data_IF_989698128678
#
_entry.id   IF_989698128678
#
_cell.length_a   1.000
_cell.length_b   1.000
_cell.length_c   1.000
_cell.angle_alpha   90.00
_cell.angle_beta   90.00
_cell.angle_gamma   90.00
#
_symmetry.space_group_name_H-M   'P 1'
#
loop_
_entity.id
_entity.type
_entity.pdbx_description
1 polymer ?
#
# COMPACT_ATOMS: atom_id res chain seq x y z
N UNK A 1 13.75 47.00 -1.12
CA UNK A 1 13.04 46.50 -0.89
C UNK A 1 11.63 45.69 -2.01
N UNK A 2 12.77 44.56 -2.49
CA UNK A 2 11.95 43.91 -3.89
C UNK A 2 12.45 41.99 -3.74
N UNK A 3 11.59 41.35 -3.01
CA UNK A 3 12.06 39.65 -2.96
C UNK A 3 10.85 39.09 -1.78
N UNK A 4 9.53 39.76 -1.79
CA UNK A 4 8.36 38.67 -1.34
C UNK A 4 7.57 38.61 -2.58
N UNK A 5 7.61 39.81 -3.14
CA UNK A 5 6.48 39.48 -4.49
C UNK A 5 7.11 38.31 -5.64
N UNK A 6 7.92 37.98 -5.33
CA UNK A 6 8.67 36.82 -6.88
C UNK A 6 8.85 35.48 -6.21
N UNK A 7 8.46 35.60 -5.11
CA UNK A 7 8.61 33.61 -4.18
C UNK A 7 6.98 33.18 -3.93
N UNK A 8 6.18 34.04 -4.03
CA UNK A 8 4.58 33.73 -3.67
C UNK A 8 4.45 33.42 -5.34
N UNK A 9 4.54 33.76 -6.28
CA UNK A 9 4.36 33.55 -7.57
C UNK A 9 5.15 32.42 -8.12
N UNK A 10 6.15 32.09 -7.73
CA UNK A 10 6.76 31.30 -8.10
C UNK A 10 6.42 29.62 -6.96
N UNK A 11 5.91 29.89 -5.93
CA UNK A 11 5.01 28.66 -5.21
C UNK A 11 4.13 28.22 -6.11
N UNK A 12 3.16 29.13 -6.05
CA UNK A 12 2.12 29.09 -7.00
C UNK A 12 1.71 28.23 -7.99
N UNK A 13 3.69 28.78 -9.10
CA UNK A 13 3.54 27.96 -10.10
C UNK A 13 4.08 26.21 -9.83
N UNK A 14 4.57 26.32 -9.15
CA UNK A 14 4.93 24.72 -8.34
C UNK A 14 4.25 24.16 -8.06
N UNK A 15 2.99 24.43 -6.96
CA UNK A 15 1.57 23.81 -6.97
C UNK A 15 0.81 23.61 -8.01
N UNK A 16 0.94 24.15 -9.42
CA UNK A 16 0.23 23.98 -10.19
C UNK A 16 0.64 23.09 -11.28
N UNK A 17 2.20 23.17 -11.27
CA UNK A 17 2.97 21.83 -11.54
C UNK A 17 2.86 20.86 -11.15
N UNK A 18 2.76 20.68 -9.71
CA UNK A 18 2.71 19.44 -8.70
C UNK A 18 0.86 18.88 -9.22
N UNK A 19 0.50 19.29 -9.41
CA UNK A 19 -1.19 19.24 -9.71
C UNK A 19 -1.52 18.78 -11.13
N UNK A 20 -0.48 19.08 -11.73
CA UNK A 20 -0.80 18.07 -13.19
C UNK A 20 -0.41 17.48 -12.75
N UNK A 21 0.81 17.08 -12.15
CA UNK A 21 1.97 15.41 -12.14
C UNK A 21 0.60 14.75 -11.75
N UNK A 22 -0.26 15.24 -10.51
CA UNK A 22 -1.10 14.13 -9.66
C UNK A 22 -2.55 13.97 -10.32
N UNK A 23 -2.78 14.69 -11.53
CA UNK A 23 -3.69 14.37 -12.56
C UNK A 23 -3.11 13.48 -13.84
N UNK A 24 -1.79 12.46 -13.92
CA UNK A 24 -1.14 12.23 -14.78
C UNK A 24 -0.27 12.67 -15.95
N UNK A 25 -0.16 13.82 -15.97
CA UNK A 25 0.24 14.98 -16.56
C UNK A 25 2.10 15.09 -16.52
N UNK A 26 2.37 14.10 -16.25
CA UNK A 26 4.18 13.54 -15.77
C UNK A 26 5.06 13.79 -16.84
N UNK A 27 4.65 14.73 -18.08
CA UNK A 27 5.81 15.03 -19.56
C UNK A 27 5.80 16.42 -19.22
N UNK A 28 7.38 16.27 -19.18
CA UNK A 28 7.82 18.33 -19.48
C UNK A 28 6.93 19.10 -20.25
N UNK A 29 6.73 18.14 -21.93
CA UNK A 29 6.12 18.47 -23.20
C UNK A 29 4.65 18.51 -22.91
N UNK A 30 3.76 17.94 -22.05
CA UNK A 30 2.61 17.98 -21.76
C UNK A 30 1.86 19.07 -20.60
N UNK A 31 3.12 19.53 -19.79
CA UNK A 31 3.23 20.10 -18.39
C UNK A 31 3.16 21.70 -19.30
N UNK A 32 4.29 21.91 -20.18
CA UNK A 32 4.38 22.66 -20.68
C UNK A 32 3.20 23.50 -21.91
N UNK A 33 2.01 22.48 -22.44
CA UNK A 33 1.40 22.93 -22.88
C UNK A 33 0.03 23.57 -21.63
N UNK A 34 -0.13 22.63 -21.17
CA UNK A 34 -1.04 22.89 -19.90
C UNK A 34 -0.53 24.38 -19.00
N UNK A 35 0.57 24.74 -18.76
CA UNK A 35 0.83 25.75 -17.89
C UNK A 35 1.18 27.24 -19.01
N UNK A 36 1.17 27.26 -20.31
CA UNK A 36 1.53 27.79 -20.95
C UNK A 36 3.27 28.79 -21.06
N UNK A 37 3.82 27.67 -20.66
CA UNK A 37 5.36 28.00 -20.62
C UNK A 37 6.39 26.99 -21.59
N UNK A 38 7.40 27.56 -21.57
CA UNK A 38 7.95 26.65 -22.51
C UNK A 38 8.63 25.40 -21.92
N UNK A 39 9.04 24.51 -22.56
CA UNK A 39 9.66 23.24 -22.01
C UNK A 39 11.53 23.51 -21.36
N UNK A 40 11.93 24.20 -21.67
CA UNK A 40 13.20 24.61 -20.85
C UNK A 40 12.81 25.65 -19.70
N UNK A 41 12.00 26.06 -19.52
CA UNK A 41 11.04 26.39 -18.73
C UNK A 41 10.93 25.39 -17.46
N UNK A 42 10.22 25.02 -17.99
CA UNK A 42 9.43 23.72 -17.10
C UNK A 42 10.30 22.77 -16.73
N UNK A 43 11.71 22.26 -17.35
CA UNK A 43 12.69 21.29 -16.70
C UNK A 43 13.79 22.46 -15.85
N UNK A 44 13.74 23.76 -16.17
CA UNK A 44 14.21 24.43 -14.80
C UNK A 44 13.47 24.27 -14.09
N UNK A 45 12.21 24.19 -13.88
CA UNK A 45 11.36 24.05 -12.55
C UNK A 45 11.01 22.97 -12.22
N UNK A 46 11.61 21.39 -12.63
CA UNK A 46 11.62 20.37 -12.50
C UNK A 46 12.71 19.99 -11.78
N UNK A 47 13.61 20.88 -11.86
CA UNK A 47 14.99 20.74 -11.39
C UNK A 47 15.04 21.11 -10.12
N UNK A 48 14.63 22.54 -9.85
CA UNK A 48 14.14 23.09 -8.43
C UNK A 48 13.24 22.51 -7.74
N UNK A 49 12.13 22.17 -8.37
CA UNK A 49 11.22 20.98 -7.10
C UNK A 49 11.91 20.28 -6.76
N UNK A 50 12.56 19.49 -8.09
CA UNK A 50 13.43 17.98 -7.16
C UNK A 50 14.29 18.11 -6.41
N UNK A 51 15.21 19.50 -6.22
CA UNK A 51 15.89 19.96 -4.86
C UNK A 51 15.11 20.07 -3.96
N UNK A 52 13.99 20.71 -3.97
CA UNK A 52 13.35 20.75 -2.94
C UNK A 52 12.55 19.65 -2.20
N UNK A 53 12.54 18.48 -3.20
CA UNK A 53 11.79 17.04 -2.55
C UNK A 53 9.97 17.10 -2.57
N UNK A 54 9.59 18.54 -3.72
CA UNK A 54 8.20 18.25 -4.01
C UNK A 54 7.89 17.27 -5.47
N UNK A 55 9.03 16.65 -5.87
CA UNK A 55 8.94 15.85 -7.40
C UNK A 55 10.01 14.90 -7.28
N UNK A 56 9.97 13.48 -8.24
CA UNK A 56 11.19 13.31 -8.00
C UNK A 56 11.38 13.13 -9.56
N UNK A 57 12.50 13.04 -10.61
CA UNK A 57 12.93 12.80 -11.88
C UNK A 57 13.48 11.70 -12.32
N UNK A 58 12.77 11.15 -13.29
CA UNK A 58 13.43 9.98 -13.90
C UNK A 58 14.44 10.34 -14.70
N UNK A 59 15.31 9.64 -14.68
CA UNK A 59 16.92 9.60 -15.50
C UNK A 59 17.16 10.46 -16.64
N UNK A 60 15.91 11.15 -17.41
CA UNK A 60 16.51 12.24 -18.54
C UNK A 60 16.01 13.49 -18.16
N UNK A 61 14.98 13.51 -17.04
CA UNK A 61 14.65 14.80 -16.36
C UNK A 61 13.42 15.91 -17.52
N UNK A 62 12.50 14.42 -18.09
CA UNK A 62 11.43 15.02 -19.34
C UNK A 62 9.80 14.51 -18.58
N UNK A 63 10.98 13.69 -17.24
CA UNK A 63 9.23 12.84 -16.61
C UNK A 63 9.60 13.21 -15.41
N UNK A 64 8.63 13.94 -14.35
CA UNK A 64 8.20 14.07 -13.13
C UNK A 64 7.26 13.28 -12.55
N UNK A 65 7.51 12.60 -11.50
CA UNK A 65 6.43 12.03 -10.61
C UNK A 65 6.75 12.46 -8.76
N UNK A 66 5.44 12.78 -8.46
CA UNK A 66 5.12 13.01 -7.25
C UNK A 66 5.50 11.71 -6.11
N UNK A 67 5.50 11.90 -5.03
CA UNK A 67 5.02 11.10 -3.82
C UNK A 67 3.53 10.42 -4.15
N UNK A 68 2.70 11.06 -4.68
CA UNK A 68 1.58 11.47 -4.20
C UNK A 68 0.76 9.61 -5.52
N UNK A 69 1.43 10.46 -6.44
CA UNK A 69 1.24 9.61 -7.66
C UNK A 69 1.88 8.18 -7.59
N UNK A 70 3.24 8.46 -7.05
CA UNK A 70 3.71 6.78 -6.92
C UNK A 70 2.85 5.94 -5.96
N UNK A 71 2.84 6.27 -4.58
CA UNK A 71 1.48 5.65 -3.44
C UNK A 71 0.61 5.15 -4.62
N UNK A 72 -0.50 6.46 -5.02
CA UNK A 72 -1.51 5.97 -5.95
C UNK A 72 -1.18 4.78 -7.06
N UNK A 73 -0.17 4.59 -7.90
CA UNK A 73 -0.15 3.74 -8.73
C UNK A 73 0.31 2.38 -7.66
N UNK A 74 1.16 2.35 -6.71
CA UNK A 74 1.52 1.14 -5.98
C UNK A 74 0.01 0.50 -5.84
N UNK A 75 -1.00 1.55 -5.02
CA UNK A 75 -2.42 1.15 -4.81
C UNK A 75 -3.04 0.44 -5.89
N UNK A 76 -2.63 1.46 -7.10
CA UNK A 76 -3.56 0.01 -8.49
C UNK A 76 -3.13 -0.93 -8.74
N UNK A 77 -1.71 -0.91 -8.62
CA UNK A 77 -1.13 -2.07 -8.59
C UNK A 77 -1.63 -3.57 -7.74
N UNK A 78 -1.89 -3.25 -6.62
CA UNK A 78 -2.57 -3.63 -5.40
C UNK A 78 -4.25 -4.49 -5.79
N UNK A 79 -4.71 -3.38 -6.23
CA UNK A 79 -6.24 -3.05 -6.50
C UNK A 79 -5.95 -4.57 -7.80
N UNK A 80 -4.91 -4.34 -8.78
CA UNK A 80 -4.91 -5.51 -9.70
C UNK A 80 -4.59 -7.01 -9.66
N UNK A 81 -4.34 -7.52 -8.32
CA UNK A 81 -3.91 -8.33 -7.64
C UNK A 81 -4.82 -9.44 -7.74
N UNK A 82 -4.39 -10.62 -8.86
CA UNK A 82 -5.54 -11.83 -8.89
C UNK A 82 -6.12 -12.32 -7.41
N UNK A 83 -5.58 -12.26 -6.33
CA UNK A 83 -6.42 -12.84 -4.95
C UNK A 83 -7.24 -12.08 -4.38
N UNK A 84 -7.47 -10.69 -5.14
CA UNK A 84 -8.63 -10.20 -4.64
C UNK A 84 -9.88 -10.54 -5.38
N UNK A 85 -9.71 -11.42 -6.52
CA UNK A 85 -11.01 -11.82 -7.10
C UNK A 85 -11.94 -12.30 -6.12
N UNK A 86 -11.81 -12.87 -4.65
CA UNK A 86 -12.17 -13.15 -3.27
C UNK A 86 -12.64 -12.14 -2.89
N UNK A 87 -14.31 -12.03 -2.64
CA UNK A 87 -14.88 -10.95 -2.30
C UNK A 87 -14.34 -10.45 -0.48
N UNK A 88 -13.99 -11.81 0.15
CA UNK A 88 -13.55 -11.19 1.32
C UNK A 88 -11.91 -10.70 1.38
N UNK A 89 -10.99 -11.33 0.89
CA UNK A 89 -10.15 -10.58 0.32
C UNK A 89 -10.35 -9.16 -0.06
N UNK A 90 -10.87 -9.18 -0.88
CA UNK A 90 -11.21 -7.40 -1.77
C UNK A 90 -11.44 -6.75 -0.73
N UNK A 91 -12.63 -7.00 0.40
CA UNK A 91 -13.49 -6.10 1.60
C UNK A 91 -12.03 -5.99 2.63
N UNK A 92 -11.50 -7.07 2.81
CA UNK A 92 -10.20 -6.52 3.90
C UNK A 92 -8.90 -5.90 3.12
N UNK A 93 -8.84 -5.61 1.80
CA UNK A 93 -7.57 -5.13 0.94
C UNK A 93 -8.09 -3.01 1.63
N UNK A 94 -9.48 -3.00 0.99
CA UNK A 94 -10.14 -1.65 1.06
C UNK A 94 -10.02 -1.54 2.54
N UNK A 95 -10.27 -2.49 3.03
CA UNK A 95 -10.43 -1.99 4.99
C UNK A 95 -8.92 -1.38 5.12
N UNK A 96 -7.99 -2.08 5.00
CA UNK A 96 -6.56 -1.70 5.04
C UNK A 96 -6.30 -0.14 4.39
N UNK A 97 -6.86 0.10 2.65
CA UNK A 97 -6.00 1.37 2.42
C UNK A 97 -7.44 2.02 3.19
N UNK A 98 -8.58 2.04 3.40
CA UNK A 98 -8.92 3.21 4.01
C UNK A 98 -8.92 3.36 5.89
N UNK A 99 -7.76 2.36 6.08
CA UNK A 99 -7.00 2.80 8.02
C UNK A 99 -5.74 4.00 7.54
N UNK A 100 -5.47 3.95 6.06
CA UNK A 100 -4.52 4.47 6.12
C UNK A 100 -2.92 3.40 5.69
N UNK A 101 -3.15 2.02 5.87
CA UNK A 101 -2.10 1.03 5.30
C UNK A 101 -0.82 1.91 4.47
N UNK A 102 0.37 2.06 4.39
CA UNK A 102 0.78 1.92 3.13
C UNK A 102 0.75 0.93 2.16
N UNK A 103 1.30 1.43 0.86
CA UNK A 103 1.20 0.18 -0.18
C UNK A 103 2.22 -1.07 0.34
N UNK A 104 3.09 -0.77 0.66
CA UNK A 104 4.37 -1.91 0.86
C UNK A 104 3.94 -2.60 2.22
N UNK A 105 3.32 -2.02 3.48
CA UNK A 105 2.54 -2.80 4.36
C UNK A 105 1.49 -4.06 4.20
N UNK A 106 0.19 -3.24 2.88
CA UNK A 106 -0.64 -3.98 2.18
C UNK A 106 -0.38 -5.05 1.46
N UNK A 107 0.87 -4.51 0.62
CA UNK A 107 1.71 -5.79 -0.41
C UNK A 107 2.18 -6.93 0.45
N UNK A 108 2.67 -6.66 1.62
CA UNK A 108 3.30 -6.95 2.88
C UNK A 108 2.16 -8.52 3.15
N UNK A 109 1.14 -7.97 3.76
CA UNK A 109 0.52 -8.46 4.28
C UNK A 109 -0.34 -9.59 3.48
N UNK A 110 -0.78 -8.73 1.97
CA UNK A 110 -1.11 -9.46 0.81
C UNK A 110 -0.54 -10.75 0.51
N UNK A 111 0.70 -10.87 0.21
CA UNK A 111 1.74 -11.86 0.22
C UNK A 111 1.85 -12.97 0.84
N UNK A 112 1.99 -12.82 2.44
CA UNK A 112 1.99 -13.28 3.23
C UNK A 112 0.43 -14.31 3.58
N UNK A 113 -0.51 -13.60 3.43
CA UNK A 113 -1.89 -14.05 3.48
C UNK A 113 -1.97 -15.50 2.38
N UNK A 114 -2.31 -14.75 1.36
CA UNK A 114 -1.62 -15.48 -0.06
C UNK A 114 -0.51 -16.74 -0.32
N UNK A 115 0.48 -16.41 0.50
CA UNK A 115 0.99 -17.58 1.04
C UNK A 115 0.88 -18.71 1.87
N UNK A 116 -0.04 -18.40 3.09
CA UNK A 116 -0.53 -19.13 4.04
C UNK A 116 -2.00 -19.70 3.06
N UNK A 117 -2.82 -19.07 2.15
CA UNK A 117 -3.49 -20.38 1.80
C UNK A 117 -2.64 -21.28 0.77
N UNK A 118 -2.21 -20.57 -0.33
CA UNK A 118 -1.29 -21.65 -1.31
C UNK A 118 -0.23 -22.41 -0.60
N UNK A 119 0.26 -22.26 0.49
CA UNK A 119 0.60 -23.83 1.45
C UNK A 119 -0.32 -24.52 1.59
N UNK A 120 -1.10 -24.12 2.14
CA UNK A 120 -2.27 -25.11 2.50
C UNK A 120 -3.26 -26.04 1.67
N UNK A 121 -3.04 -24.79 0.26
CA UNK A 121 -3.25 -25.37 -1.05
C UNK A 121 -5.04 -25.62 -0.56
N UNK A 122 -5.85 -24.42 -0.26
CA UNK A 122 -7.00 -24.04 -0.15
C UNK A 122 -7.40 -22.81 -0.33
N UNK A 123 -8.40 -22.60 -1.29
CA UNK A 123 -9.01 -21.41 -1.63
C UNK A 123 -9.78 -20.69 -0.15
N UNK A 124 -9.22 -19.16 -0.38
CA UNK A 124 -10.02 -18.27 0.66
C UNK A 124 -11.18 -18.06 1.10
N UNK A 125 -12.36 -18.77 -0.34
CA UNK A 125 -13.79 -18.57 -0.15
C UNK A 125 -14.22 -19.43 0.37
N UNK A 126 -13.30 -21.04 0.65
CA UNK A 126 -14.17 -22.27 1.55
C UNK A 126 -13.53 -21.87 2.95
N UNK A 127 -12.78 -20.90 3.48
CA UNK A 127 -12.22 -21.10 4.62
C UNK A 127 -12.93 -19.66 5.56
N UNK A 128 -12.92 -18.65 4.60
CA UNK A 128 -13.59 -17.55 5.00
C UNK A 128 -14.89 -17.30 5.12
N UNK A 129 -15.99 -18.51 5.16
CA UNK A 129 -17.10 -18.56 5.20
C UNK A 129 -17.55 -18.25 6.76
N UNK A 130 -16.93 -18.76 7.89
CA UNK A 130 -17.75 -18.54 9.16
C UNK A 130 -16.35 -18.28 9.72
N UNK A 131 -16.63 -17.99 11.32
CA UNK A 131 -15.21 -17.45 12.28
C UNK A 131 -14.60 -18.32 12.60
N UNK A 132 -15.43 -19.81 12.92
CA UNK A 132 -14.81 -20.98 13.30
C UNK A 132 -14.17 -21.50 12.65
N UNK A 133 -14.62 -21.59 11.14
CA UNK A 133 -13.73 -22.10 10.36
C UNK A 133 -12.23 -21.31 9.47
N UNK A 134 -12.10 -20.03 10.20
CA UNK A 134 -11.33 -19.09 9.85
C UNK A 134 -9.96 -19.56 10.78
N UNK A 135 -10.57 -19.80 12.13
CA UNK A 135 -9.48 -19.85 13.54
C UNK A 135 -8.91 -21.43 13.26
N UNK A 136 -9.72 -22.24 12.82
CA UNK A 136 -9.20 -23.87 12.88
C UNK A 136 -8.11 -23.80 11.63
N UNK A 137 -8.69 -23.09 10.33
CA UNK A 137 -7.49 -23.44 9.44
C UNK A 137 -6.16 -22.40 9.85
N UNK A 138 -6.71 -21.40 10.43
CA UNK A 138 -4.69 -20.90 11.29
C UNK A 138 -4.20 -22.30 12.01
N UNK A 139 -5.01 -22.43 12.59
CA UNK A 139 -4.63 -23.59 13.57
C UNK A 139 -3.46 -24.73 13.29
N UNK A 140 -4.77 -25.27 11.83
CA UNK A 140 -3.92 -26.06 10.89
C UNK A 140 -2.42 -25.91 10.46
N UNK A 141 -2.83 -24.63 9.71
CA UNK A 141 -1.41 -23.52 9.10
C UNK A 141 -0.50 -23.21 9.88
N UNK A 142 -0.71 -23.04 11.22
CA UNK A 142 0.66 -23.22 11.94
C UNK A 142 1.50 -24.68 12.46
N UNK A 143 0.55 -24.68 12.87
CA UNK A 143 0.68 -26.59 12.80
C UNK A 143 1.50 -27.19 12.22
N UNK A 144 0.64 -27.08 10.78
CA UNK A 144 1.71 -27.62 9.77
C UNK A 144 2.95 -27.13 9.24
N UNK A 145 2.84 -25.28 9.38
CA UNK A 145 4.07 -24.89 8.90
C UNK A 145 5.39 -25.30 10.39
N UNK A 146 5.03 -25.51 11.34
CA UNK A 146 5.83 -25.46 12.28
C UNK A 146 6.33 -26.86 11.95
N UNK A 147 5.77 -28.20 11.63
CA UNK A 147 6.07 -28.75 11.61
C UNK A 147 7.46 -29.38 10.68
N UNK A 148 7.08 -28.59 9.16
CA UNK A 148 8.28 -28.44 7.90
C UNK A 148 9.04 -27.42 8.27
N UNK A 149 8.76 -26.67 9.59
CA UNK A 149 10.35 -25.50 9.40
C UNK A 149 10.26 -24.84 10.93
N UNK A 150 10.41 -25.48 11.71
CA UNK A 150 10.38 -25.61 13.24
C UNK A 150 11.38 -24.51 14.00
N UNK A 151 12.16 -23.65 12.97
CA UNK A 151 12.95 -22.66 13.68
C UNK A 151 12.40 -21.77 13.12
N UNK A 152 11.41 -21.44 11.90
CA UNK A 152 10.77 -20.22 11.19
C UNK A 152 9.66 -19.34 12.11
N UNK A 153 10.65 -17.85 11.95
CA UNK A 153 9.53 -17.05 12.71
C UNK A 153 7.89 -16.81 11.95
N UNK A 154 7.10 -16.88 12.79
CA UNK A 154 5.49 -16.40 12.39
C UNK A 154 5.03 -15.47 12.33
N UNK A 155 5.87 -14.01 12.59
CA UNK A 155 5.43 -13.25 13.13
C UNK A 155 4.39 -12.37 12.02
N UNK A 156 5.16 -12.25 10.91
CA UNK A 156 4.43 -11.62 9.62
C UNK A 156 3.22 -12.35 9.53
N UNK A 157 3.21 -13.69 9.20
CA UNK A 157 1.80 -14.75 9.30
C UNK A 157 1.10 -14.16 10.44
N UNK A 158 1.29 -14.24 11.35
CA UNK A 158 0.19 -13.64 12.68
C UNK A 158 -0.72 -12.23 11.95
N UNK A 159 0.08 -11.28 12.29
CA UNK A 159 0.19 -10.03 11.95
C UNK A 159 -1.17 -9.69 10.64
N UNK A 160 -0.71 -10.46 9.61
CA UNK A 160 -1.51 -10.69 8.83
C UNK A 160 -2.84 -10.94 8.63
N UNK A 161 -2.29 -12.38 9.12
CA UNK A 161 -4.06 -13.11 9.15
C UNK A 161 -4.90 -12.54 9.94
N UNK A 162 -4.28 -11.68 11.59
CA UNK A 162 -5.13 -11.05 12.39
C UNK A 162 -6.07 -9.88 11.87
N UNK A 163 -5.01 -8.79 10.85
CA UNK A 163 -5.86 -8.19 10.27
C UNK A 163 -6.37 -8.22 8.93
N UNK A 164 -6.77 -9.84 8.47
CA UNK A 164 -7.66 -10.01 7.89
C UNK A 164 -8.64 -10.02 8.63
N UNK A 165 -8.90 -10.93 9.70
CA UNK A 165 -9.60 -11.59 10.75
C UNK A 165 -10.67 -10.70 10.86
N UNK A 166 -9.74 -9.40 11.75
CA UNK A 166 -10.35 -7.86 12.09
C UNK A 166 -11.01 -7.44 10.98
N UNK A 167 -10.90 -7.20 9.53
CA UNK A 167 -11.74 -6.68 8.54
C UNK A 167 -12.78 -7.75 8.46
N UNK A 168 -13.23 -9.16 8.51
CA UNK A 168 -14.38 -9.96 8.49
C UNK A 168 -15.36 -10.08 10.04
N UNK A 169 -14.81 -8.94 11.11
CA UNK A 169 -15.60 -8.85 12.12
C UNK A 169 -15.37 -9.81 13.53
N UNK A 170 -14.00 -10.60 13.00
CA UNK A 170 -13.68 -11.66 14.35
C UNK A 170 -12.54 -11.12 14.98
N UNK A 171 -13.55 -10.03 15.67
CA UNK A 171 -12.47 -9.65 17.08
C UNK A 171 -11.73 -10.27 18.13
N UNK A 172 -11.11 -10.53 18.63
CA UNK A 172 -10.64 -11.67 19.32
C UNK A 172 -10.39 -10.85 20.91
N UNK A 173 -11.11 -10.80 22.01
CA UNK A 173 -11.25 -10.73 23.05
C UNK A 173 -9.81 -10.92 23.65
N UNK A 174 -9.63 -10.59 24.71
CA UNK A 174 -8.33 -10.60 25.46
C UNK A 174 -7.91 -12.05 25.98
N UNK A 175 -7.03 -12.37 25.35
CA UNK A 175 -6.22 -13.54 25.97
C UNK A 175 -6.24 -14.66 24.32
N UNK A 176 -7.85 -14.55 23.48
CA UNK A 176 -7.79 -15.12 22.14
C UNK A 176 -7.01 -15.30 21.47
N UNK A 177 -6.16 -14.18 21.29
CA UNK A 177 -4.98 -14.29 20.68
C UNK A 177 -3.63 -15.49 20.97
N UNK A 178 -3.39 -15.31 21.89
CA UNK A 178 -2.90 -16.09 22.35
C UNK A 178 -2.88 -17.61 22.76
N UNK A 179 -3.81 -18.29 22.70
CA UNK A 179 -4.88 -19.19 22.72
C UNK A 179 -4.60 -20.06 21.30
N UNK A 180 -5.10 -19.40 19.88
CA UNK A 180 -5.03 -19.97 18.64
C UNK A 180 -3.82 -19.60 18.44
N UNK A 181 -2.33 -19.00 18.97
CA UNK A 181 -1.06 -18.77 18.35
C UNK A 181 -1.51 -17.66 17.28
N UNK A 182 -2.22 -16.72 17.45
CA UNK A 182 -2.46 -15.32 16.47
C UNK A 182 -1.68 -14.14 17.05
N UNK A 183 -1.49 -14.31 18.31
CA UNK A 183 -0.05 -13.36 18.79
C UNK A 183 0.83 -14.25 20.02
N UNK A 184 1.87 -13.57 20.05
CA UNK A 184 2.51 -13.71 21.22
C UNK A 184 2.39 -13.53 22.57
N UNK A 185 1.75 -12.66 22.70
CA UNK A 185 1.41 -11.25 23.80
C UNK A 185 -0.15 -11.55 24.39
N UNK A 186 -0.34 -11.43 25.12
CA UNK A 186 -1.79 -11.21 25.54
C UNK A 186 -2.17 -9.71 24.72
N UNK A 187 -3.28 -10.15 24.19
CA UNK A 187 -4.22 -8.75 23.67
C UNK A 187 -4.10 -7.81 24.62
N UNK A 188 -3.61 -6.82 24.39
CA UNK A 188 -3.83 -5.22 25.15
C UNK A 188 -5.51 -5.01 25.51
#
# INVERSE_FOLDING_TARGET
>A
MTNVVDRDDRLELYLQIKSAINEGTIRTKDISKSINRSERQIRRYFVEMSKLGMITLTNTSRVAITQEQTLKHQYISISKHEFLKTPQIKKWINGCIARGLSPQTIASYLHSVKYIFNFMRISPSEVLVSRESAIDFWIDFISEFKRNRPNQGTHIFRVSYKSLLASLGITFANNVGKVFGLSSRPDK
#
